data_IF_609236066493
#
_entry.id   IF_609236066493
#
_cell.length_a   1.000
_cell.length_b   1.000
_cell.length_c   1.000
_cell.angle_alpha   90.00
_cell.angle_beta   90.00
_cell.angle_gamma   90.00
#
_symmetry.space_group_name_H-M   'P 1'
#
loop_
_entity.id
_entity.type
_entity.pdbx_description
1 polymer ?
#
# COMPACT_ATOMS: atom_id res chain seq x y z
N UNK A 1 10.96 7.20 5.15
CA UNK A 1 10.90 6.42 6.70
C UNK A 1 11.26 5.06 6.63
N UNK A 2 10.66 3.98 5.89
CA UNK A 2 11.56 2.86 6.17
C UNK A 2 13.30 2.60 5.90
N UNK A 3 13.72 3.44 5.45
CA UNK A 3 15.28 3.67 5.19
C UNK A 3 15.59 3.89 6.47
N UNK A 4 15.10 4.83 7.43
CA UNK A 4 15.78 5.25 8.68
C UNK A 4 15.56 3.80 9.80
N UNK A 5 14.44 3.27 9.24
CA UNK A 5 14.22 2.34 10.09
C UNK A 5 15.34 1.08 10.15
N UNK A 6 15.73 0.75 8.82
CA UNK A 6 16.69 -0.17 8.32
C UNK A 6 18.33 0.86 8.61
N UNK A 7 18.07 1.51 8.81
CA UNK A 7 20.13 2.30 9.01
C UNK A 7 19.56 2.07 10.89
N UNK A 8 19.02 2.01 11.40
CA UNK A 8 18.56 2.27 13.01
C UNK A 8 18.50 0.70 13.82
N UNK A 9 18.56 -0.25 12.81
CA UNK A 9 18.41 -1.33 13.24
C UNK A 9 18.91 -2.65 12.27
N UNK A 10 19.00 -3.78 13.21
CA UNK A 10 19.75 -5.20 11.81
C UNK A 10 18.76 -5.77 11.60
N UNK A 11 18.84 -6.50 10.53
CA UNK A 11 17.35 -7.57 9.85
C UNK A 11 17.52 -8.49 11.10
N UNK A 12 15.98 -9.48 11.74
CA UNK A 12 14.85 -8.80 10.89
C UNK A 12 14.40 -7.60 11.22
N UNK A 13 13.87 -7.18 10.24
CA UNK A 13 12.81 -5.74 9.89
C UNK A 13 11.31 -6.20 9.82
N UNK A 14 10.43 -5.75 10.30
CA UNK A 14 8.93 -5.61 9.67
C UNK A 14 8.78 -4.34 10.46
N UNK A 15 7.32 -3.54 9.69
CA UNK A 15 7.48 -2.08 9.99
C UNK A 15 6.16 -1.99 9.16
N UNK A 16 5.08 -1.14 10.05
CA UNK A 16 4.26 -0.11 9.14
C UNK A 16 4.28 1.05 9.44
N UNK A 17 4.10 1.84 8.71
CA UNK A 17 4.29 3.18 8.94
C UNK A 17 3.27 3.91 7.98
N UNK A 18 2.61 4.56 8.82
CA UNK A 18 1.38 5.54 8.41
C UNK A 18 2.23 6.86 8.79
N UNK A 19 1.54 7.82 7.51
CA UNK A 19 2.60 9.31 7.61
C UNK A 19 1.47 10.43 7.22
N UNK A 20 1.53 11.52 6.84
CA UNK A 20 0.91 12.29 5.88
C UNK A 20 2.22 12.66 5.24
N UNK A 21 1.51 12.44 3.55
CA UNK A 21 2.08 12.82 2.17
C UNK A 21 1.31 13.89 1.86
N UNK A 22 2.60 14.46 0.82
CA UNK A 22 2.21 15.88 0.07
C UNK A 22 2.64 15.39 -1.52
N UNK A 23 2.13 16.08 -2.38
CA UNK A 23 2.02 15.61 -3.75
C UNK A 23 1.58 16.75 -4.24
N UNK A 24 2.09 16.96 -5.17
CA UNK A 24 2.50 18.43 -6.24
C UNK A 24 0.61 18.30 -7.18
N UNK A 25 -0.15 18.05 -6.76
CA UNK A 25 -1.46 17.68 -7.62
C UNK A 25 -2.37 18.66 -7.53
N UNK A 26 -3.57 18.21 -8.46
CA UNK A 26 -4.67 19.52 -8.03
C UNK A 26 -5.95 18.60 -7.25
N UNK A 27 -6.78 19.49 -6.64
CA UNK A 27 -7.60 19.25 -5.35
C UNK A 27 -8.60 18.50 -6.59
N UNK A 28 -9.18 17.36 -6.63
CA UNK A 28 -10.70 17.22 -6.80
C UNK A 28 -11.11 16.11 -5.97
N UNK A 29 -12.05 15.30 -6.42
CA UNK A 29 -12.96 14.46 -5.87
C UNK A 29 -12.26 13.49 -5.60
N UNK A 30 -11.44 12.82 -6.56
CA UNK A 30 -9.79 11.78 -6.27
C UNK A 30 -9.09 11.56 -5.89
N UNK A 31 -8.48 12.92 -6.33
CA UNK A 31 -7.26 13.15 -5.64
C UNK A 31 -6.93 14.87 -5.00
N UNK A 32 -6.06 14.61 -3.63
CA UNK A 32 -6.10 15.86 -2.90
C UNK A 32 -4.28 16.14 -2.89
N UNK A 33 -3.80 17.32 -2.70
CA UNK A 33 -2.54 17.58 -2.35
C UNK A 33 -1.77 16.92 -1.06
N UNK A 34 -2.42 16.44 -0.34
CA UNK A 34 -2.50 16.17 0.88
C UNK A 34 -3.16 14.99 1.65
N UNK A 35 -2.73 13.97 1.62
CA UNK A 35 -2.95 12.91 2.11
C UNK A 35 -2.25 11.93 3.00
N UNK A 36 -2.83 10.53 3.57
CA UNK A 36 -2.30 9.58 4.39
C UNK A 36 -1.76 8.55 3.66
N UNK A 37 -0.39 8.32 3.64
CA UNK A 37 0.00 7.04 3.21
C UNK A 37 0.26 5.88 4.70
N UNK A 38 0.17 4.57 4.22
CA UNK A 38 0.75 3.22 5.19
C UNK A 38 1.74 1.89 4.29
N UNK A 39 2.93 2.85 4.47
CA UNK A 39 3.67 1.88 4.06
C UNK A 39 4.29 0.65 4.82
N UNK A 40 4.18 -0.45 4.29
CA UNK A 40 4.57 -1.82 5.23
C UNK A 40 6.09 -2.33 4.32
N UNK A 41 7.07 -2.32 5.05
CA UNK A 41 8.30 -3.43 4.90
C UNK A 41 8.29 -4.78 5.97
N UNK A 42 9.33 -5.45 5.05
CA UNK A 42 9.61 -6.70 5.70
C UNK A 42 11.02 -7.53 4.93
N UNK A 43 11.76 -7.30 6.16
CA UNK A 43 13.44 -7.46 5.49
C UNK A 43 13.81 -8.54 6.30
N UNK A 44 14.40 -9.86 5.64
CA UNK A 44 14.41 -10.92 6.55
C UNK A 44 15.63 -11.98 6.08
N UNK A 45 16.14 -13.00 6.41
CA UNK A 45 17.31 -14.08 5.35
C UNK A 45 15.74 -15.10 4.74
N UNK A 46 15.48 -15.19 3.52
CA UNK A 46 14.86 -16.40 2.74
C UNK A 46 13.37 -15.51 2.41
N UNK A 47 12.76 -14.46 2.64
CA UNK A 47 11.79 -13.53 2.09
C UNK A 47 11.68 -13.73 0.81
N UNK A 48 10.06 -13.87 0.37
CA UNK A 48 10.27 -14.47 -1.08
C UNK A 48 8.70 -13.31 -1.69
N UNK A 49 8.82 -13.68 -2.87
CA UNK A 49 7.45 -12.97 -3.78
C UNK A 49 6.01 -13.79 -3.06
N UNK A 50 6.11 -14.68 -2.52
CA UNK A 50 4.96 -15.79 -1.84
C UNK A 50 4.88 -15.03 -0.76
N UNK A 51 5.39 -14.40 0.23
CA UNK A 51 5.55 -13.61 1.71
C UNK A 51 4.42 -12.89 1.37
N UNK A 52 5.38 -11.96 0.52
CA UNK A 52 4.35 -10.25 0.06
C UNK A 52 3.29 -10.81 -0.46
N UNK A 53 2.65 -11.47 -1.61
CA UNK A 53 1.35 -12.20 -1.99
C UNK A 53 0.39 -12.58 -0.82
N UNK A 54 1.68 -13.14 -0.23
CA UNK A 54 0.25 -13.77 1.28
C UNK A 54 0.03 -12.44 2.25
N UNK A 55 0.80 -11.61 2.73
CA UNK A 55 0.53 -11.12 3.44
C UNK A 55 -0.66 -10.14 2.90
N UNK A 56 -0.16 -9.42 1.17
CA UNK A 56 -1.41 -8.67 0.68
C UNK A 56 -2.82 -9.33 0.67
N UNK A 57 -2.54 -10.36 0.53
CA UNK A 57 -4.12 -11.45 0.31
C UNK A 57 -4.64 -11.46 1.84
N UNK A 58 -3.89 -11.47 3.00
CA UNK A 58 -4.87 -11.45 3.77
C UNK A 58 -5.28 -10.09 4.24
N UNK A 59 -4.69 -9.47 4.22
CA UNK A 59 -4.91 -7.93 4.08
C UNK A 59 -6.04 -7.72 3.20
N UNK A 60 -6.21 -8.17 2.34
CA UNK A 60 -7.32 -7.69 1.67
C UNK A 60 -8.57 -8.54 1.85
N UNK A 61 -8.91 -9.54 2.21
CA UNK A 61 -9.37 -10.80 2.98
C UNK A 61 -10.25 -9.97 4.15
N UNK A 62 -9.09 -9.67 5.13
CA UNK A 62 -9.58 -8.55 6.01
C UNK A 62 -10.38 -6.95 5.92
N UNK A 63 -9.96 -6.77 5.03
CA UNK A 63 -10.25 -5.49 5.04
C UNK A 63 -11.79 -5.49 4.06
N UNK A 64 -11.56 -6.32 3.54
CA UNK A 64 -12.69 -6.20 2.17
C UNK A 64 -14.06 -7.33 1.93
N UNK A 65 -13.73 -8.30 3.17
CA UNK A 65 -14.02 -9.40 3.28
C UNK A 65 -13.66 -10.60 2.25
N UNK A 66 -14.00 -11.93 2.85
CA UNK A 66 -13.16 -13.25 2.32
C UNK A 66 -13.59 -13.15 0.99
N UNK A 67 -14.61 -13.42 0.16
CA UNK A 67 -14.83 -13.45 -1.37
C UNK A 67 -14.23 -12.33 -2.45
N UNK A 68 -13.74 -11.05 -1.47
CA UNK A 68 -12.60 -10.24 -2.40
C UNK A 68 -11.84 -11.19 -2.98
N UNK A 69 -11.70 -11.06 -4.91
CA UNK A 69 -10.69 -11.64 -5.41
C UNK A 69 -9.43 -10.10 -5.33
N UNK A 70 -8.31 -10.74 -5.68
CA UNK A 70 -7.52 -9.54 -5.76
C UNK A 70 -6.48 -10.50 -7.76
N UNK A 71 -5.85 -9.17 -7.84
CA UNK A 71 -4.99 -9.12 -8.57
C UNK A 71 -4.12 -8.10 -9.00
N UNK A 72 -3.17 -9.49 -9.23
CA UNK A 72 -1.46 -8.82 -9.13
C UNK A 72 -1.28 -8.08 -10.42
N UNK A 73 -0.33 -7.02 -10.81
CA UNK A 73 0.00 -7.11 -12.60
C UNK A 73 1.50 -6.50 -11.99
N UNK A 74 2.09 -6.45 -12.93
CA UNK A 74 3.45 -6.12 -12.67
C UNK A 74 3.61 -4.71 -12.87
N UNK A 75 4.16 -3.93 -12.18
CA UNK A 75 4.22 -2.33 -12.77
C UNK A 75 6.13 -1.68 -12.44
N UNK A 76 6.41 -1.21 -12.45
CA UNK A 76 7.84 -0.58 -12.41
C UNK A 76 7.44 0.62 -11.15
N UNK A 77 8.46 0.44 -10.07
CA UNK A 77 8.39 1.35 -8.72
C UNK A 77 10.24 1.39 -8.42
N UNK A 78 10.67 2.51 -8.47
CA UNK A 78 12.31 2.65 -8.55
C UNK A 78 13.33 1.55 -7.37
N UNK A 79 12.01 1.99 -6.46
CA UNK A 79 12.72 1.06 -4.73
C UNK A 79 12.41 -0.64 -4.76
N UNK A 80 11.66 -1.30 -5.78
CA UNK A 80 11.23 -2.54 -5.69
C UNK A 80 12.12 -3.18 -7.29
N UNK A 81 12.30 -4.35 -7.04
CA UNK A 81 12.49 -5.33 -8.56
C UNK A 81 12.46 -6.67 -8.23
N UNK A 82 11.52 -7.18 -8.31
CA UNK A 82 10.34 -7.09 -9.36
C UNK A 82 8.77 -6.40 -8.45
N UNK A 83 8.46 -5.21 -8.84
CA UNK A 83 7.59 -4.65 -9.06
C UNK A 83 5.84 -5.01 -9.37
N UNK A 84 5.13 -4.53 -8.43
CA UNK A 84 3.63 -4.92 -8.94
C UNK A 84 3.25 -4.10 -8.51
N UNK A 85 1.27 -3.71 -8.93
CA UNK A 85 0.38 -2.76 -8.17
C UNK A 85 -0.80 -4.08 -7.93
N UNK A 86 -1.49 -3.97 -6.96
CA UNK A 86 -2.43 -4.98 -6.48
C UNK A 86 -4.04 -4.37 -6.53
N UNK A 87 -4.86 -5.11 -7.41
CA UNK A 87 -6.18 -4.78 -7.80
C UNK A 87 -6.83 -5.37 -6.81
N UNK A 88 -7.83 -4.83 -6.83
CA UNK A 88 -9.65 -5.91 -5.88
C UNK A 88 -10.53 -5.72 -6.87
N UNK A 89 -11.41 -6.72 -7.10
CA UNK A 89 -12.35 -6.68 -7.70
C UNK A 89 -13.50 -5.97 -7.20
N UNK A 90 -14.30 -5.28 -8.61
CA UNK A 90 -15.46 -4.19 -8.41
C UNK A 90 -16.76 -5.06 -8.08
N UNK A 91 -17.35 -5.02 -6.47
CA UNK A 91 -18.21 -5.53 -6.24
C UNK A 91 -19.95 -4.66 -6.20
N UNK A 92 -19.31 -3.23 -6.20
CA UNK A 92 -20.47 -2.14 -6.51
C UNK A 92 -21.45 -2.50 -8.05
N UNK A 93 -20.82 -3.43 -8.85
CA UNK A 93 -21.57 -3.33 -10.30
C UNK A 93 -21.18 -4.68 -10.91
N UNK A 94 -22.03 -5.36 -10.50
CA UNK A 94 -21.58 -7.06 -10.47
C UNK A 94 -21.29 -7.17 -12.83
N UNK A 95 -22.15 -6.21 -13.43
CA UNK A 95 -22.24 -6.19 -14.59
C UNK A 95 -20.52 -5.50 -15.29
N UNK A 96 -20.13 -5.14 -14.56
CA UNK A 96 -18.50 -4.90 -14.79
C UNK A 96 -17.46 -5.87 -14.33
N UNK A 97 -17.17 -6.28 -15.24
CA UNK A 97 -15.79 -7.26 -14.33
C UNK A 97 -14.28 -6.12 -14.34
N UNK A 98 -14.90 -5.11 -13.73
CA UNK A 98 -13.77 -3.69 -13.09
C UNK A 98 -12.73 -4.38 -12.00
N UNK A 99 -11.66 -3.86 -11.83
CA UNK A 99 -10.43 -4.28 -10.95
C UNK A 99 -10.18 -2.64 -10.72
N UNK A 100 -10.50 -2.30 -9.42
CA UNK A 100 -9.81 -0.90 -8.83
C UNK A 100 -8.29 -1.61 -7.79
N UNK A 101 -7.07 -0.78 -8.75
CA UNK A 101 -5.56 -0.38 -7.96
C UNK A 101 -5.97 -0.04 -6.83
N UNK A 102 -5.63 -0.70 -5.60
CA UNK A 102 -5.45 -0.03 -5.05
C UNK A 102 -3.93 0.27 -3.63
N UNK A 103 -3.26 -0.99 -4.40
CA UNK A 103 -1.69 -0.26 -3.54
C UNK A 103 -0.74 -0.60 -4.48
N UNK A 104 0.72 0.06 -4.03
CA UNK A 104 1.65 -0.43 -5.03
C UNK A 104 2.60 -1.44 -4.17
N UNK A 105 3.42 -2.13 -4.64
CA UNK A 105 4.15 -3.09 -3.57
C UNK A 105 5.76 -3.95 -4.54
N UNK A 106 6.15 -4.88 -4.04
CA UNK A 106 7.25 -5.31 -4.71
C UNK A 106 8.24 -5.82 -3.90
N UNK A 107 9.22 -6.61 -4.16
CA UNK A 107 10.45 -7.22 -3.82
C UNK A 107 11.47 -6.06 -3.46
N UNK A 108 12.31 -5.22 -2.37
CA UNK A 108 13.08 -4.27 -2.02
C UNK A 108 14.09 -4.80 -3.04
N UNK A 109 14.73 -3.46 -3.28
CA UNK A 109 15.71 -3.31 -4.66
C UNK A 109 17.21 -3.14 -3.61
N UNK A 110 17.96 -4.74 -4.29
CA UNK A 110 19.16 -4.62 -3.54
C UNK A 110 20.28 -3.43 -3.63
N UNK A 111 19.53 -2.47 -4.20
CA UNK A 111 20.43 -0.96 -4.23
C UNK A 111 19.62 -0.06 -2.99
N UNK A 112 19.04 -0.71 -2.33
CA UNK A 112 17.97 -0.05 -1.62
C UNK A 112 18.55 -0.83 -0.16
N UNK A 113 18.82 -1.73 0.16
CA UNK A 113 19.28 -2.99 1.17
C UNK A 113 20.81 -2.45 1.18
N UNK A 114 21.85 -2.23 0.18
CA UNK A 114 23.01 -1.99 0.34
C UNK A 114 23.42 -0.42 0.77
N UNK A 115 22.42 0.23 0.15
CA UNK A 115 22.25 1.89 0.51
C UNK A 115 22.30 2.50 2.38
N UNK A 116 21.65 0.97 3.17
CA UNK A 116 21.55 1.29 4.14
C UNK A 116 22.78 0.19 5.53
N UNK A 117 23.50 -0.25 4.43
CA UNK A 117 24.59 -1.38 5.21
C UNK A 117 24.08 -3.13 4.86
N UNK A 118 23.01 -3.31 4.44
CA UNK A 118 22.33 -4.80 4.70
C UNK A 118 23.42 -5.70 3.08
N UNK A 119 23.23 -6.70 3.35
CA UNK A 119 23.78 -7.67 2.11
C UNK A 119 22.70 -8.12 1.94
N UNK A 120 22.80 -7.58 0.47
CA UNK A 120 21.56 -8.26 -0.28
C UNK A 120 21.84 -9.52 -0.80
N UNK A 121 22.37 -10.02 -0.93
CA UNK A 121 23.01 -12.14 -1.25
C UNK A 121 22.62 -12.56 -0.01
N UNK A 122 22.31 -11.82 1.48
CA UNK A 122 21.68 -12.53 2.57
C UNK A 122 20.81 -12.48 2.78
N UNK A 123 20.12 -11.21 2.84
CA UNK A 123 18.62 -10.55 3.00
C UNK A 123 18.06 -10.20 1.87
N UNK A 124 16.99 -10.02 2.02
CA UNK A 124 15.84 -10.27 1.16
C UNK A 124 14.59 -9.39 1.86
N UNK A 125 13.28 -9.01 0.82
CA UNK A 125 12.53 -8.07 1.48
C UNK A 125 11.49 -7.58 1.02
N UNK A 126 10.08 -7.42 1.14
CA UNK A 126 9.36 -6.46 0.55
C UNK A 126 8.32 -5.43 0.75
N UNK A 127 8.08 -4.70 0.52
CA UNK A 127 7.27 -3.64 0.07
C UNK A 127 6.27 -3.53 0.04
N UNK A 128 5.37 -2.48 0.63
CA UNK A 128 4.03 -1.97 -0.02
C UNK A 128 3.53 -0.69 0.73
N UNK A 129 2.75 0.01 -0.30
CA UNK A 129 2.27 1.45 0.10
C UNK A 129 0.62 1.64 -0.70
N UNK A 130 -0.11 2.05 0.75
CA UNK A 130 -1.54 1.82 0.09
C UNK A 130 -2.02 3.33 1.07
N UNK A 131 -3.10 4.13 0.15
CA UNK A 131 -3.97 5.08 0.50
C UNK A 131 -5.02 4.73 1.67
N UNK A 132 -4.93 5.01 2.67
CA UNK A 132 -5.87 4.54 3.43
C UNK A 132 -7.19 5.46 3.18
N UNK A 133 -7.16 6.39 2.78
CA UNK A 133 -8.69 7.40 2.07
C UNK A 133 -9.20 6.84 0.64
N UNK A 134 -8.11 6.04 0.07
CA UNK A 134 -8.60 5.23 -0.99
C UNK A 134 -9.29 4.09 -0.66
N UNK A 135 -8.79 3.40 0.22
CA UNK A 135 -8.91 2.29 1.08
C UNK A 135 -10.53 2.60 1.48
N UNK A 136 -11.06 3.49 2.28
CA UNK A 136 -11.58 4.10 3.31
C UNK A 136 -13.02 4.27 1.95
N UNK A 137 -12.57 5.36 1.20
CA UNK A 137 -13.81 5.69 0.02
C UNK A 137 -14.49 4.13 -0.31
N UNK A 138 -13.23 3.28 -0.98
CA UNK A 138 -14.30 2.04 -1.65
C UNK A 138 -14.64 1.39 -0.32
N UNK A 139 -14.53 1.11 0.48
CA UNK A 139 -15.14 0.17 1.82
C UNK A 139 -16.21 0.91 2.19
N UNK A 140 -16.43 2.01 2.52
CA UNK A 140 -17.46 2.99 2.99
C UNK A 140 -18.58 3.98 2.00
N UNK A 141 -18.19 3.67 0.71
CA UNK A 141 -19.43 4.63 -0.12
C UNK A 141 -19.07 5.95 -0.19
N UNK A 142 -17.66 6.47 -0.05
CA UNK A 142 -17.34 7.87 -0.24
C UNK A 142 -16.95 7.77 -1.57
N UNK A 143 -17.91 8.94 -1.95
CA UNK A 143 -17.26 9.20 -3.61
C UNK A 143 -16.43 10.84 -3.41
N UNK A 144 -16.19 11.65 -3.15
CA UNK A 144 -15.50 12.75 -2.74
C UNK A 144 -14.29 12.21 -1.31
N UNK A 145 -12.93 12.63 -1.88
CA UNK A 145 -12.03 12.25 -0.98
C UNK A 145 -11.65 14.22 0.06
N UNK A 146 -12.52 15.03 -0.46
CA UNK A 146 -12.09 16.07 0.06
C UNK A 146 -12.95 16.37 1.59
N UNK A 147 -14.26 15.22 1.68
CA UNK A 147 -14.47 15.20 2.90
C UNK A 147 -14.07 14.88 4.02
N UNK A 148 -12.82 13.93 3.74
CA UNK A 148 -12.08 13.57 4.69
C UNK A 148 -11.04 15.04 5.40
N UNK A 149 -11.01 16.05 4.88
CA UNK A 149 -10.12 17.12 4.90
C UNK A 149 -11.31 18.63 5.07
N UNK A 150 -12.47 18.23 4.80
CA UNK A 150 -13.68 19.38 5.18
C UNK A 150 -14.06 19.74 6.44
N UNK A 151 -14.02 19.17 7.82
CA UNK A 151 -14.35 18.94 9.16
C UNK A 151 -15.82 19.13 9.21
N UNK A 152 -16.22 18.64 7.85
CA UNK A 152 -17.97 18.74 8.20
C UNK A 152 -18.47 17.49 8.82
N UNK A 153 -18.97 18.20 10.67
CA UNK A 153 -19.90 17.64 11.49
C UNK A 153 -20.81 16.44 10.93
N UNK A 154 -21.84 16.45 9.66
CA UNK A 154 -22.64 16.18 8.88
C UNK A 154 -21.85 14.74 8.38
N UNK A 155 -20.69 15.11 7.79
CA UNK A 155 -19.88 13.37 7.45
C UNK A 155 -19.58 12.82 8.40
N UNK A 156 -18.91 13.68 9.39
CA UNK A 156 -18.14 13.02 10.15
C UNK A 156 -19.30 12.12 11.54
N UNK A 157 -20.42 12.45 11.46
CA UNK A 157 -21.66 11.64 12.56
C UNK A 157 -21.88 10.10 11.77
N UNK A 158 -21.35 9.91 10.39
CA UNK A 158 -21.75 8.59 10.29
C UNK A 158 -21.04 7.06 10.47
N UNK A 159 -19.83 7.49 10.56
CA UNK A 159 -18.68 6.47 11.55
C UNK A 159 -18.79 6.56 13.34
#
# INVERSE_FOLDING_TARGET
MQARVMEAQEPPVRVVVPGKCYRYEATDATHEWHFYQVEGLAVAEGITFADLKGTLYEFARRVFGEDRQIRFRCDYFPFVEPGVDMSISNFRDPATEDWIEIMGAGMVHPKVLAGVGYDPDRYTGFAFGMGPERIGMLKYGIDDIRHFYSNDVRFLRQF
#
